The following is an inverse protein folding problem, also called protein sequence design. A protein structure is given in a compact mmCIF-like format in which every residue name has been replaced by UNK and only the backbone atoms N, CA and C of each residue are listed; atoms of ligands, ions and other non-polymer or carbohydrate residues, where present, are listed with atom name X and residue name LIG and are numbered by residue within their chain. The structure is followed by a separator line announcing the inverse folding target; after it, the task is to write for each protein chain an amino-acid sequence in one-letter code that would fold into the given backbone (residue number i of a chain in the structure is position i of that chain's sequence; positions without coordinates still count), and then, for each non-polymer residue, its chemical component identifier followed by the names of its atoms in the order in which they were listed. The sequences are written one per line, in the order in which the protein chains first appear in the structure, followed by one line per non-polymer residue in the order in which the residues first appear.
data_IF_148927312928
#
_entry.id   IF_148927312928
#
_cell.length_a   1.000
_cell.length_b   1.000
_cell.length_c   1.000
_cell.angle_alpha   90.00
_cell.angle_beta   90.00
_cell.angle_gamma   90.00
#
_symmetry.space_group_name_H-M   'P 1'
#
loop_
_entity.id
_entity.type
_entity.pdbx_description
1 polymer ?
#
# COMPACT_ATOMS: atom_id res chain seq x y z
N UNK A 1 9.76 10.01 -4.33
CA UNK A 1 10.17 9.09 -4.77
C UNK A 1 10.69 10.35 -6.28
N UNK A 2 11.65 10.92 -6.42
CA UNK A 2 12.12 11.25 -7.51
C UNK A 2 12.71 10.07 -8.50
N UNK A 3 12.65 10.46 -9.86
CA UNK A 3 12.85 9.68 -10.76
C UNK A 3 14.26 9.50 -10.39
N UNK A 4 14.47 7.93 -10.58
CA UNK A 4 16.31 7.15 -9.97
C UNK A 4 16.14 7.03 -8.79
N UNK A 5 15.16 7.48 -7.93
CA UNK A 5 15.30 7.06 -6.11
C UNK A 5 14.92 6.20 -5.60
N UNK A 6 15.90 5.72 -4.76
CA UNK A 6 15.27 4.45 -3.86
C UNK A 6 14.07 4.34 -3.30
N UNK A 7 12.59 3.70 -3.43
CA UNK A 7 11.97 3.21 -2.17
C UNK A 7 11.90 2.66 -1.47
N UNK A 8 11.81 2.79 0.01
CA UNK A 8 12.14 1.84 1.23
C UNK A 8 10.53 1.18 1.68
N UNK A 9 10.75 -0.47 1.47
CA UNK A 9 9.72 -1.26 1.65
C UNK A 9 10.33 -2.25 2.44
N UNK A 10 9.14 -2.63 2.94
CA UNK A 10 9.03 -4.21 3.53
C UNK A 10 8.43 -5.27 2.85
N UNK A 11 8.87 -6.41 3.25
CA UNK A 11 7.75 -7.43 3.25
C UNK A 11 7.32 -8.21 4.30
N UNK A 12 5.74 -8.28 4.49
CA UNK A 12 5.50 -8.64 5.50
C UNK A 12 5.23 -10.03 5.28
N UNK A 13 5.25 -10.79 6.59
CA UNK A 13 4.72 -12.30 6.01
C UNK A 13 3.03 -12.07 6.36
N UNK A 14 2.32 -11.58 6.59
CA UNK A 14 0.38 -11.23 6.81
C UNK A 14 -0.01 -9.84 6.66
N UNK A 15 -0.93 -9.85 6.33
CA UNK A 15 -1.73 -8.45 6.49
C UNK A 15 -3.44 -8.79 6.46
N UNK A 16 -4.03 -7.84 7.16
CA UNK A 16 -5.20 -8.24 7.42
C UNK A 16 -5.51 -6.19 7.12
N UNK A 17 -6.42 -6.48 6.09
CA UNK A 17 -7.50 -5.09 5.47
C UNK A 17 -8.96 -5.68 6.17
N UNK A 18 -9.08 -4.55 7.09
CA UNK A 18 -10.27 -4.38 7.27
C UNK A 18 -10.94 -3.35 5.81
N UNK A 19 -12.48 -4.03 5.58
CA UNK A 19 -13.24 -3.83 4.71
C UNK A 19 -14.68 -3.76 5.06
N UNK A 20 -15.25 -2.64 4.47
CA UNK A 20 -17.06 -3.23 5.33
C UNK A 20 -17.65 -4.40 4.98
N UNK A 21 -17.16 -5.26 4.37
CA UNK A 21 -18.03 -6.51 4.07
C UNK A 21 -16.95 -7.95 4.81
N UNK A 22 -16.24 -7.44 5.65
CA UNK A 22 -15.15 -8.20 5.96
C UNK A 22 -13.75 -7.92 6.21
N UNK A 23 -12.87 -8.94 7.44
CA UNK A 23 -11.19 -8.96 7.20
C UNK A 23 -11.32 -9.64 5.58
N UNK A 24 -10.00 -8.87 4.79
CA UNK A 24 -9.34 -9.50 4.17
C UNK A 24 -8.09 -10.02 4.23
N UNK A 25 -7.41 -11.63 3.93
CA UNK A 25 -6.14 -11.94 4.49
C UNK A 25 -5.42 -12.04 3.67
N UNK A 26 -4.22 -11.08 3.47
CA UNK A 26 -3.18 -10.91 2.35
C UNK A 26 -1.97 -11.41 2.63
N UNK A 27 -1.34 -12.23 2.02
CA UNK A 27 -0.11 -13.10 1.81
C UNK A 27 0.63 -12.63 1.05
N UNK A 28 2.05 -12.88 1.07
CA UNK A 28 3.52 -12.08 -0.30
C UNK A 28 2.89 -11.02 -1.08
N UNK A 29 3.01 -9.62 -0.11
CA UNK A 29 2.69 -8.64 -0.61
C UNK A 29 3.92 -7.48 0.04
N UNK A 30 4.32 -6.62 -0.72
CA UNK A 30 5.49 -5.60 -0.50
C UNK A 30 4.97 -4.33 -0.14
N UNK A 31 4.99 -3.73 0.79
CA UNK A 31 4.62 -2.68 0.91
C UNK A 31 5.80 -1.49 0.88
N UNK A 32 5.25 -0.55 0.21
CA UNK A 32 6.39 1.05 -0.34
C UNK A 32 6.03 1.44 0.54
N UNK A 33 6.73 2.21 1.39
CA UNK A 33 7.07 3.39 2.29
C UNK A 33 6.95 4.43 1.56
N UNK A 34 6.03 5.69 1.56
CA UNK A 34 6.24 6.73 0.71
C UNK A 34 5.88 7.99 1.83
N UNK A 35 6.64 8.60 1.84
CA UNK A 35 6.78 10.13 2.81
C UNK A 35 6.22 11.34 2.08
N UNK A 36 5.51 11.30 0.91
CA UNK A 36 4.82 12.35 0.51
C UNK A 36 3.11 12.11 -0.04
N UNK A 37 2.64 12.14 0.16
CA UNK A 37 0.97 12.58 -0.48
C UNK A 37 1.11 12.11 -2.02
N UNK A 38 0.34 10.65 -2.05
CA UNK A 38 0.28 10.18 -3.27
C UNK A 38 -1.47 10.91 -3.86
N UNK A 39 -1.45 12.20 -3.88
CA UNK A 39 -2.74 12.49 -4.17
C UNK A 39 -2.24 14.31 -3.52
N UNK A 40 -2.63 14.95 -4.82
CA UNK A 40 -2.68 16.47 -4.64
C UNK A 40 -3.88 17.10 -3.53
N UNK A 41 -4.92 16.11 -3.08
CA UNK A 41 -6.25 16.26 -2.47
C UNK A 41 -6.25 15.48 -1.52
N UNK A 42 -5.53 14.96 -0.84
CA UNK A 42 -5.43 13.89 0.53
C UNK A 42 -6.26 12.75 0.48
N UNK A 43 -7.18 12.32 -0.95
CA UNK A 43 -7.83 11.35 -0.98
C UNK A 43 -7.32 10.05 -0.76
N UNK A 44 -5.84 10.43 -1.66
CA UNK A 44 -5.02 8.78 -1.64
C UNK A 44 -3.89 8.74 -0.76
N UNK A 45 -4.15 8.00 0.56
CA UNK A 45 -3.25 7.70 1.44
C UNK A 45 -2.32 6.40 0.99
N UNK A 46 -3.16 5.49 0.13
CA UNK A 46 -2.66 4.54 0.32
C UNK A 46 -2.84 4.04 -1.47
N UNK A 47 -1.85 2.96 -2.70
CA UNK A 47 -1.91 2.66 -3.26
C UNK A 47 -1.73 1.03 -3.27
N UNK A 48 -3.03 0.47 -3.54
CA UNK A 48 -3.72 -0.81 -3.82
C UNK A 48 -3.75 -1.46 -5.31
N UNK A 49 -2.74 -2.69 -5.76
CA UNK A 49 -3.16 -3.20 -6.92
C UNK A 49 -4.57 -3.78 -6.83
N UNK A 50 -5.23 -3.09 -8.06
CA UNK A 50 -6.41 -3.44 -7.90
C UNK A 50 -6.86 -5.12 -8.22
N UNK A 51 -6.14 -6.01 -8.65
CA UNK A 51 -5.98 -7.58 -8.06
C UNK A 51 -6.22 -7.79 -6.79
N UNK A 52 -6.25 -6.92 -5.69
CA UNK A 52 -6.41 -7.45 -4.38
C UNK A 52 -7.90 -6.82 -4.20
N UNK A 53 -8.64 -6.41 -4.93
CA UNK A 53 -10.26 -6.73 -4.94
C UNK A 53 -11.12 -7.66 -5.17
#
# INVERSE_FOLDING_TARGET
GKENGMLLGFRPDYIEIGAADGKKDIRDVIIGIYNRTLSANDQYRALMNPELI
#
